data_IF_530060253379
#
_entry.id   IF_530060253379
#
_cell.length_a   1.000
_cell.length_b   1.000
_cell.length_c   1.000
_cell.angle_alpha   90.00
_cell.angle_beta   90.00
_cell.angle_gamma   90.00
#
_symmetry.space_group_name_H-M   'P 1'
#
loop_
_entity.id
_entity.type
_entity.pdbx_description
1 polymer ?
#
# COMPACT_ATOMS: atom_id res chain seq x y z
N UNK A 1 -3.31 -5.66 -10.79
CA UNK A 1 -1.87 -5.66 -11.49
C UNK A 1 -1.11 -7.14 -11.55
N UNK A 2 -1.13 -7.44 -13.24
CA UNK A 2 -0.33 -8.67 -13.28
C UNK A 2 0.58 -8.42 -14.92
N UNK A 3 1.21 -9.21 -15.41
CA UNK A 3 1.90 -9.33 -16.74
C UNK A 3 2.94 -7.97 -16.46
N UNK A 4 3.19 -7.23 -17.41
CA UNK A 4 4.23 -6.38 -17.77
C UNK A 4 4.43 -5.07 -16.81
N UNK A 5 2.59 -4.40 -16.13
CA UNK A 5 2.91 -3.39 -15.33
C UNK A 5 3.26 -3.89 -14.14
N UNK A 6 3.39 -5.28 -13.64
CA UNK A 6 4.02 -5.89 -12.49
C UNK A 6 5.54 -5.65 -12.40
N UNK A 7 5.82 -6.18 -13.83
CA UNK A 7 7.17 -5.54 -13.78
C UNK A 7 7.77 -4.49 -13.70
N UNK A 8 7.07 -3.39 -14.20
CA UNK A 8 7.08 -2.02 -13.75
C UNK A 8 6.90 -1.46 -12.16
N UNK A 9 5.87 -2.13 -11.89
CA UNK A 9 6.04 -2.11 -10.35
C UNK A 9 7.31 -2.44 -9.82
N UNK A 10 7.31 -3.44 -9.95
CA UNK A 10 8.68 -4.06 -9.12
C UNK A 10 9.92 -3.16 -9.40
N UNK A 11 10.23 -2.52 -10.27
CA UNK A 11 11.60 -1.68 -11.16
C UNK A 11 11.25 -0.57 -10.63
N UNK A 12 10.06 0.04 -10.42
CA UNK A 12 9.84 1.58 -9.74
C UNK A 12 10.23 1.24 -8.06
N UNK A 13 9.67 0.10 -7.72
CA UNK A 13 9.88 -0.14 -6.23
C UNK A 13 11.97 0.13 -5.75
N UNK A 14 12.32 -0.60 -6.92
CA UNK A 14 13.91 -0.78 -6.84
C UNK A 14 14.70 0.79 -6.76
N UNK A 15 13.65 1.34 -8.00
CA UNK A 15 14.60 2.73 -8.73
C UNK A 15 14.05 3.59 -7.19
N UNK A 16 13.08 3.66 -6.77
CA UNK A 16 12.28 4.42 -5.50
C UNK A 16 13.53 4.05 -4.56
N UNK A 17 14.35 2.89 -4.16
CA UNK A 17 14.97 2.59 -3.14
C UNK A 17 15.95 3.16 -3.31
N UNK A 18 16.55 3.48 -4.32
CA UNK A 18 17.92 3.52 -4.93
C UNK A 18 18.63 5.39 -4.90
N UNK A 19 17.04 6.04 -4.84
CA UNK A 19 17.13 7.29 -5.31
C UNK A 19 16.81 8.22 -4.13
N UNK A 20 16.06 7.09 -3.09
CA UNK A 20 16.34 7.72 -1.50
C UNK A 20 17.08 7.73 -0.53
N UNK A 21 17.90 5.85 -0.92
CA UNK A 21 18.66 5.51 -0.05
C UNK A 21 18.16 4.44 0.83
N UNK A 22 16.71 4.61 0.35
CA UNK A 22 15.72 3.82 1.45
C UNK A 22 15.66 2.32 1.36
N UNK A 23 16.15 1.67 2.83
CA UNK A 23 16.42 0.18 2.58
C UNK A 23 14.82 -1.12 2.56
N UNK A 24 15.53 -2.04 2.28
CA UNK A 24 14.75 -2.71 1.37
C UNK A 24 13.27 -2.95 0.29
N UNK A 25 13.62 -1.91 -0.37
CA UNK A 25 13.01 -1.80 -1.38
C UNK A 25 13.59 -2.69 -2.54
N UNK A 26 14.39 -2.69 -2.28
CA UNK A 26 14.91 -3.58 -3.31
C UNK A 26 14.46 -5.09 -3.66
N UNK A 27 14.50 -5.68 -1.60
CA UNK A 27 13.94 -6.75 -1.67
C UNK A 27 12.21 -6.67 -1.93
N UNK A 28 11.60 -5.58 -1.68
CA UNK A 28 10.34 -5.68 -2.06
C UNK A 28 10.12 -5.42 -3.29
N UNK A 29 11.00 -4.92 -4.39
CA UNK A 29 10.51 -4.68 -5.57
C UNK A 29 10.87 -6.22 -5.90
N UNK A 30 11.68 -7.22 -5.65
CA UNK A 30 11.89 -8.69 -6.46
C UNK A 30 10.66 -9.38 -5.58
N UNK A 31 10.47 -9.50 -4.27
CA UNK A 31 9.15 -9.70 -4.32
C UNK A 31 7.78 -9.40 -5.24
N UNK A 32 8.11 -8.37 -5.50
CA UNK A 32 6.89 -7.78 -6.18
C UNK A 32 6.99 -8.74 -7.89
N UNK A 33 8.19 -8.52 -8.15
CA UNK A 33 8.57 -9.50 -9.85
C UNK A 33 8.06 -10.53 -9.07
N UNK A 34 7.98 -11.81 -8.57
CA UNK A 34 8.47 -13.03 -8.45
C UNK A 34 6.72 -13.60 -7.91
N UNK A 35 6.00 -11.83 -8.26
CA UNK A 35 4.25 -12.15 -7.49
C UNK A 35 3.61 -13.13 -8.89
N UNK A 36 2.18 -13.54 -8.56
CA UNK A 36 1.27 -13.81 -9.37
C UNK A 36 0.41 -12.66 -10.09
N UNK A 37 0.34 -11.87 -9.47
CA UNK A 37 -0.24 -10.62 -9.18
C UNK A 37 -0.19 -9.41 -8.25
N UNK A 38 -0.19 -8.39 -8.00
CA UNK A 38 -0.50 -7.22 -7.30
C UNK A 38 -2.17 -6.89 -6.85
N UNK A 39 -3.19 -6.76 -5.75
CA UNK A 39 -3.91 -5.84 -5.43
C UNK A 39 -3.78 -4.73 -5.18
N UNK A 40 -3.84 -3.22 -5.40
CA UNK A 40 -3.76 -2.02 -5.09
C UNK A 40 -5.11 -2.01 -4.61
N UNK A 41 -4.80 -0.71 -3.10
CA UNK A 41 -6.00 -0.85 -2.04
C UNK A 41 -5.70 0.77 -2.03
N UNK A 42 -6.81 1.60 -2.95
CA UNK A 42 -6.62 3.09 -1.96
C UNK A 42 -7.58 3.83 -1.29
N UNK A 43 -6.93 4.65 -0.52
CA UNK A 43 -8.28 5.49 0.11
C UNK A 43 -8.09 6.96 -0.69
N UNK A 44 -9.15 7.30 -1.79
CA UNK A 44 -9.29 8.56 -2.18
C UNK A 44 -10.61 9.56 -1.77
N UNK A 45 -10.41 11.02 -1.82
CA UNK A 45 -11.38 11.80 -1.20
C UNK A 45 -11.80 11.67 0.20
N UNK A 46 -11.50 10.93 0.55
CA UNK A 46 -12.10 10.59 2.49
C UNK A 46 -12.22 12.10 2.83
N UNK A 47 -13.45 11.86 3.27
CA UNK A 47 -13.91 12.84 4.43
C UNK A 47 -14.03 12.53 5.20
N UNK A 48 -13.78 13.13 6.57
CA UNK A 48 -14.25 13.37 7.78
C UNK A 48 -15.29 12.67 8.59
N UNK A 49 -15.43 11.57 9.48
CA UNK A 49 -17.02 11.18 10.51
C UNK A 49 -17.82 12.22 10.50
N UNK A 50 -17.30 12.98 11.19
CA UNK A 50 -17.81 14.26 11.86
C UNK A 50 -17.95 13.97 13.59
N UNK A 51 -17.04 12.54 13.81
CA UNK A 51 -17.57 12.66 15.36
C UNK A 51 -16.66 13.56 16.08
N UNK A 52 -16.01 14.30 15.65
CA UNK A 52 -15.36 15.31 16.63
C UNK A 52 -14.76 14.57 17.96
N UNK A 53 -13.85 13.29 17.63
CA UNK A 53 -13.36 12.81 18.00
C UNK A 53 -11.56 12.40 18.84
N UNK A 54 -11.04 13.71 18.35
CA UNK A 54 -9.62 14.17 18.87
C UNK A 54 -8.80 13.07 18.32
N UNK A 55 -9.26 11.86 17.64
CA UNK A 55 -8.19 10.51 16.97
C UNK A 55 -7.42 11.13 15.91
N UNK A 56 -7.64 12.12 15.46
CA UNK A 56 -6.56 12.41 14.15
C UNK A 56 -5.63 13.77 14.63
N UNK A 57 -5.50 14.08 16.30
CA UNK A 57 -4.85 14.87 16.35
C UNK A 57 -5.73 16.36 16.82
N UNK A 58 -6.93 16.25 16.23
CA UNK A 58 -7.55 18.05 15.75
C UNK A 58 -9.32 17.58 16.66
N UNK A 59 -9.56 18.39 17.86
CA UNK A 59 -10.89 18.41 18.79
C UNK A 59 -12.15 17.96 17.75
N UNK A 60 -12.41 19.26 16.85
CA UNK A 60 -13.44 19.02 16.02
C UNK A 60 -12.98 18.59 14.52
N UNK A 61 -13.98 17.73 13.81
CA UNK A 61 -13.67 17.52 12.43
C UNK A 61 -13.43 18.63 11.35
N UNK A 62 -14.09 19.81 11.97
CA UNK A 62 -13.87 20.90 10.98
C UNK A 62 -12.56 21.24 10.99
N UNK A 63 -11.59 21.33 11.89
CA UNK A 63 -10.20 21.72 12.10
C UNK A 63 -9.27 21.19 11.83
N UNK A 64 -9.35 19.49 10.42
CA UNK A 64 -9.00 19.14 10.21
C UNK A 64 -8.23 19.87 8.54
N UNK A 65 -6.93 20.14 8.59
CA UNK A 65 -6.71 20.70 7.59
C UNK A 65 -7.03 20.76 6.03
N UNK A 66 -7.13 21.23 5.17
CA UNK A 66 -7.01 20.63 3.63
C UNK A 66 -6.05 19.71 3.57
N UNK A 67 -6.13 18.72 2.58
CA UNK A 67 -5.52 17.71 2.14
C UNK A 67 -4.20 18.25 1.63
N UNK A 68 -2.65 17.75 1.75
CA UNK A 68 -1.33 18.55 1.40
C UNK A 68 -0.76 17.53 0.48
N UNK A 69 -0.15 17.82 -0.29
CA UNK A 69 0.86 16.22 -1.14
C UNK A 69 1.96 16.55 -0.22
N UNK A 70 2.28 14.99 0.50
CA UNK A 70 3.41 14.49 0.93
C UNK A 70 4.46 13.98 0.31
N UNK A 71 5.67 13.36 0.78
CA UNK A 71 6.41 12.57 -0.11
C UNK A 71 6.06 11.94 -0.47
N UNK A 72 5.49 10.56 0.03
CA UNK A 72 4.86 9.41 -0.28
C UNK A 72 3.25 9.06 -0.52
N UNK A 73 2.73 10.05 0.10
CA UNK A 73 1.27 9.84 0.49
C UNK A 73 0.86 11.51 1.05
N UNK A 74 -0.51 11.70 0.80
CA UNK A 74 -1.22 12.97 1.17
C UNK A 74 -1.63 12.38 1.95
N UNK A 75 -1.92 13.79 2.93
CA UNK A 75 -2.33 13.93 4.63
C UNK A 75 -2.93 15.45 4.77
N UNK A 76 -3.57 15.89 5.94
CA UNK A 76 -3.97 15.23 7.16
C UNK A 76 -4.82 13.99 6.68
N UNK A 77 -5.45 12.65 7.02
CA UNK A 77 -6.48 11.96 6.95
C UNK A 77 -7.24 11.51 8.15
N UNK A 78 -8.09 11.31 8.15
CA UNK A 78 -9.15 11.26 9.06
C UNK A 78 -8.85 9.63 9.50
N UNK A 79 -9.12 9.65 10.93
CA UNK A 79 -7.86 7.89 11.71
C UNK A 79 -9.15 6.81 11.16
N UNK A 80 -10.53 7.27 11.38
CA UNK A 80 -11.40 6.35 11.02
C UNK A 80 -11.48 6.15 9.49
N UNK A 81 -11.11 6.81 8.69
CA UNK A 81 -10.65 6.44 7.05
C UNK A 81 -9.28 5.80 6.86
N UNK A 82 -8.68 6.05 7.78
CA UNK A 82 -7.25 4.94 7.38
C UNK A 82 -7.63 3.54 8.56
N UNK A 83 -8.76 3.44 9.37
CA UNK A 83 -8.93 2.39 10.04
C UNK A 83 -9.67 1.46 8.67
N UNK A 84 -10.52 2.24 8.00
CA UNK A 84 -11.91 1.62 7.22
C UNK A 84 -10.73 0.82 5.94
N UNK A 85 -9.67 1.48 6.06
CA UNK A 85 -8.85 0.87 4.64
C UNK A 85 -7.94 -0.06 5.03
N UNK A 86 -7.79 -0.12 6.32
CA UNK A 86 -6.96 -1.51 7.25
C UNK A 86 -7.90 -2.20 6.93
N UNK A 87 -9.26 -2.42 7.57
CA UNK A 87 -10.39 -3.30 7.22
C UNK A 87 -10.35 -3.53 6.14
N UNK A 88 -10.52 -3.17 4.90
CA UNK A 88 -10.90 -3.67 3.61
C UNK A 88 -9.52 -4.52 2.99
N UNK A 89 -8.07 -4.17 3.67
CA UNK A 89 -6.34 -4.79 3.77
C UNK A 89 -6.68 -5.89 4.29
N UNK A 90 -7.16 -6.10 5.48
CA UNK A 90 -6.97 -7.16 6.31
C UNK A 90 -8.29 -8.10 5.40
N UNK A 91 -9.55 -8.12 5.09
CA UNK A 91 -10.20 -8.80 4.40
C UNK A 91 -9.66 -9.07 3.07
N UNK A 92 -9.23 -8.37 2.31
CA UNK A 92 -8.33 -8.72 1.21
C UNK A 92 -7.62 -9.51 1.35
N UNK A 93 -6.38 -9.61 2.15
CA UNK A 93 -5.27 -10.84 2.70
C UNK A 93 -5.99 -11.88 3.30
N UNK A 94 -7.02 -11.73 3.67
CA UNK A 94 -7.32 -12.89 4.65
C UNK A 94 -8.31 -14.19 3.46
N UNK A 95 -8.83 -12.81 2.92
CA UNK A 95 -9.44 -13.93 1.55
C UNK A 95 -8.30 -14.60 0.32
N UNK A 96 -7.38 -14.11 0.32
CA UNK A 96 -6.00 -14.63 -0.33
C UNK A 96 -5.56 -15.69 0.19
N UNK A 97 -5.55 -15.39 1.64
CA UNK A 97 -4.85 -16.84 2.18
C UNK A 97 -5.59 -17.63 2.55
N UNK A 98 -7.62 -17.92 2.36
CA UNK A 98 -8.97 -18.98 2.30
C UNK A 98 -8.02 -19.65 1.01
N UNK A 99 -7.83 -18.84 0.28
CA UNK A 99 -7.37 -20.11 -1.37
C UNK A 99 -5.86 -20.44 -1.25
N UNK A 100 -5.32 -20.72 0.26
CA UNK A 100 -3.91 -21.09 0.28
C UNK A 100 -3.04 -19.85 -0.59
N UNK A 101 -3.37 -18.61 -1.00
CA UNK A 101 -2.19 -17.83 -2.18
C UNK A 101 -1.60 -16.94 -0.61
N UNK A 102 -0.04 -17.19 -1.04
CA UNK A 102 0.51 -16.23 -0.06
C UNK A 102 0.38 -14.91 -0.35
N UNK A 103 0.43 -13.95 0.40
CA UNK A 103 0.39 -12.53 0.02
C UNK A 103 0.68 -11.61 1.46
N UNK A 104 0.83 -10.45 1.20
CA UNK A 104 1.30 -9.67 2.14
C UNK A 104 1.28 -8.13 2.33
N UNK A 105 0.59 -7.29 3.20
CA UNK A 105 0.49 -5.96 2.59
C UNK A 105 1.70 -5.31 2.98
N UNK A 106 1.81 -4.58 2.13
CA UNK A 106 3.13 -3.50 1.48
C UNK A 106 2.95 -2.35 1.20
N UNK A 107 3.53 -1.43 2.34
CA UNK A 107 3.69 -0.18 2.05
C UNK A 107 4.36 0.52 0.99
N UNK A 108 5.37 0.06 0.45
CA UNK A 108 6.64 0.53 -0.67
C UNK A 108 5.62 -0.03 -2.21
N UNK A 109 4.73 -0.94 -1.81
CA UNK A 109 4.08 -0.93 -3.56
C UNK A 109 3.49 -0.08 -4.09
N UNK A 110 3.07 0.17 -2.93
CA UNK A 110 1.65 1.48 -2.60
C UNK A 110 2.54 2.68 -3.37
N UNK A 111 3.42 3.06 -2.36
CA UNK A 111 3.71 4.20 -2.89
C UNK A 111 4.45 4.09 -4.18
N UNK A 112 5.24 3.40 -4.82
CA UNK A 112 5.42 2.83 -6.29
C UNK A 112 4.08 2.93 -7.01
N UNK A 113 3.36 2.50 -6.90
CA UNK A 113 1.99 2.24 -7.68
C UNK A 113 1.29 3.79 -8.00
N UNK A 114 1.45 4.55 -6.57
CA UNK A 114 0.94 5.80 -7.26
C UNK A 114 1.66 6.46 -8.06
N UNK A 115 3.28 6.50 -7.76
CA UNK A 115 4.22 7.06 -8.45
C UNK A 115 4.04 6.90 -9.81
N UNK A 116 3.74 5.46 -10.54
CA UNK A 116 3.91 5.18 -11.67
C UNK A 116 2.43 6.13 -12.15
N UNK A 117 1.58 5.92 -11.66
CA UNK A 117 -0.11 6.01 -11.70
C UNK A 117 -0.77 5.16 -12.25
N UNK A 118 -0.67 4.51 -11.65
CA UNK A 118 -1.32 3.05 -11.74
C UNK A 118 -2.59 2.92 -10.68
N UNK A 119 -2.77 3.43 -9.76
CA UNK A 119 -3.63 4.24 -9.16
C UNK A 119 -3.76 5.50 -8.38
N UNK A 120 -5.18 6.36 -8.29
CA UNK A 120 -5.50 7.44 -7.54
C UNK A 120 -5.86 7.42 -5.98
N UNK A 121 -5.18 7.89 -5.09
CA UNK A 121 -5.55 8.11 -4.28
C UNK A 121 -4.61 9.03 -3.33
N UNK A 122 -4.89 9.52 -1.38
CA UNK A 122 -4.34 10.27 -0.89
C UNK A 122 -3.23 8.96 -0.28
N UNK A 123 -3.83 7.75 -0.33
CA UNK A 123 -3.05 6.84 0.64
C UNK A 123 -2.88 5.73 -0.23
N UNK A 124 -2.16 5.07 -0.77
CA UNK A 124 -1.96 3.36 -1.33
C UNK A 124 -1.25 2.57 -0.88
N UNK A 125 -1.95 1.29 -0.37
CA UNK A 125 -1.32 -0.12 -0.17
C UNK A 125 -1.21 -1.22 -1.13
N UNK A 126 -0.42 -1.73 -1.31
CA UNK A 126 -0.30 -2.58 -2.30
C UNK A 126 -0.07 -4.00 -1.14
N UNK A 127 -0.85 -5.44 -2.04
CA UNK A 127 -0.83 -6.68 -1.25
C UNK A 127 -0.08 -7.33 -2.66
N UNK A 128 0.95 -7.95 -2.90
CA UNK A 128 1.43 -8.74 -3.72
C UNK A 128 0.95 -9.98 -3.07
N UNK A 129 0.62 -11.12 -4.41
CA UNK A 129 0.02 -12.51 -4.46
C UNK A 129 0.70 -13.48 -4.86
N UNK A 130 0.67 -14.54 -4.21
CA UNK A 130 1.80 -15.65 -4.78
C UNK A 130 1.07 -17.09 -4.84
N UNK A 131 0.99 -17.72 -5.61
CA UNK A 131 0.61 -19.39 -5.76
C UNK A 131 1.99 -20.14 -6.04
N UNK A 132 3.12 -20.09 -4.97
CA UNK A 132 4.51 -20.85 -5.29
C UNK A 132 4.68 -21.45 -4.01
N UNK A 133 5.18 -22.89 -4.31
CA UNK A 133 5.22 -23.89 -2.94
C UNK A 133 6.24 -23.33 -2.10
N UNK A 134 7.06 -22.11 -1.80
CA UNK A 134 7.13 -21.72 -0.90
C UNK A 134 6.98 -20.00 -1.15
N UNK A 135 6.46 -19.29 0.57
CA UNK A 135 6.32 -17.95 0.30
C UNK A 135 7.76 -17.00 0.08
N UNK A 136 7.66 -16.36 -1.00
CA UNK A 136 8.62 -15.58 -1.12
C UNK A 136 8.53 -14.51 -0.67
N UNK A 137 7.21 -13.88 0.08
CA UNK A 137 7.35 -12.82 1.38
C UNK A 137 8.05 -13.31 2.99
N UNK A 138 8.38 -14.32 2.79
CA UNK A 138 9.17 -14.45 4.34
C UNK A 138 10.34 -15.33 4.16
N UNK A 139 10.83 -15.36 2.44
CA UNK A 139 12.43 -16.49 2.30
C UNK A 139 13.15 -15.07 2.49
N UNK A 140 13.87 -15.61 3.64
CA UNK A 140 15.06 -15.25 3.83
C UNK A 140 16.29 -15.81 3.65
N UNK A 141 16.80 -15.48 1.92
CA UNK A 141 17.71 -16.09 1.38
C UNK A 141 18.86 -15.74 2.37
N UNK A 142 19.67 -16.99 2.44
CA UNK A 142 20.79 -17.10 3.25
C UNK A 142 22.33 -16.06 2.58
#
# INVERSE_FOLDING_TARGET
>A
ITGEQLQALADECVAYGQQTGKKNWDRDGENVRQSDAVLLVSLKGAQTTGLNCGACGFDRCSELPALRKGVEFDGPICAWRIMDLGIALGSAAKTASIFNADNRIMYRVGVAAKRLGLIEGELVVGIPISATGKSIYFDRGK
#
